data_IF_811062075855
#
_entry.id   IF_811062075855
#
_cell.length_a   1.000
_cell.length_b   1.000
_cell.length_c   1.000
_cell.angle_alpha   90.00
_cell.angle_beta   90.00
_cell.angle_gamma   90.00
#
_symmetry.space_group_name_H-M   'P 1'
#
loop_
_entity.id
_entity.type
_entity.pdbx_description
1 polymer ?
#
# COMPACT_ATOMS: atom_id res chain seq x y z
N UNK A 1 -1.67 -1.02 25.51
CA UNK A 1 -1.47 -2.66 25.26
C UNK A 1 -0.66 -2.31 24.27
N UNK A 2 -0.13 -3.74 23.41
CA UNK A 2 1.10 -3.54 22.16
C UNK A 2 0.25 -4.00 21.17
N UNK A 3 0.37 -3.49 20.36
CA UNK A 3 -0.91 -3.28 19.08
C UNK A 3 -0.07 -4.55 18.30
N UNK A 4 1.22 -4.89 18.60
CA UNK A 4 1.70 -5.73 17.67
C UNK A 4 1.24 -7.39 17.74
N UNK A 5 0.18 -7.16 18.91
CA UNK A 5 -0.62 -8.65 19.30
C UNK A 5 -1.95 -8.63 18.74
N UNK A 6 -2.07 -7.51 17.89
CA UNK A 6 -3.26 -7.32 16.88
C UNK A 6 -3.17 -7.02 15.58
N UNK A 7 -1.65 -6.04 15.20
CA UNK A 7 -1.31 -6.38 13.61
C UNK A 7 0.23 -6.22 13.82
N UNK A 8 0.40 -6.79 12.69
CA UNK A 8 1.93 -6.89 12.47
C UNK A 8 2.34 -7.30 11.07
N UNK A 9 3.67 -7.10 10.68
CA UNK A 9 3.89 -7.18 9.08
C UNK A 9 4.99 -8.82 9.48
N UNK A 10 4.25 -9.42 8.39
CA UNK A 10 5.07 -10.63 8.47
C UNK A 10 5.68 -10.96 6.71
N UNK A 11 6.64 -12.02 6.97
CA UNK A 11 7.25 -12.63 5.94
C UNK A 11 6.37 -13.96 5.70
N UNK A 12 6.22 -14.06 4.45
CA UNK A 12 5.39 -15.42 3.60
C UNK A 12 6.85 -16.32 3.96
N UNK A 13 6.42 -17.41 4.62
CA UNK A 13 7.60 -18.70 5.15
C UNK A 13 7.74 -19.80 4.13
N UNK A 14 6.11 -20.60 3.82
CA UNK A 14 5.82 -21.44 3.43
C UNK A 14 4.19 -21.05 2.52
N UNK A 15 4.02 -21.54 1.59
CA UNK A 15 2.74 -21.61 1.01
C UNK A 15 2.50 -22.90 0.87
N UNK A 16 1.28 -23.14 1.45
CA UNK A 16 0.71 -25.09 1.44
C UNK A 16 -0.91 -24.60 0.71
N UNK A 17 -1.45 -25.72 0.32
CA UNK A 17 -2.72 -25.91 -0.34
C UNK A 17 -3.49 -24.99 0.49
N UNK A 18 -3.90 -25.23 1.68
CA UNK A 18 -4.82 -24.45 2.28
C UNK A 18 -4.52 -23.60 3.57
N UNK A 19 -3.10 -22.80 3.67
CA UNK A 19 -2.46 -22.70 4.74
C UNK A 19 -1.46 -21.60 4.01
N UNK A 20 -1.14 -20.78 4.80
CA UNK A 20 0.48 -20.37 4.80
C UNK A 20 1.12 -19.97 6.22
N UNK A 21 2.19 -20.21 5.98
CA UNK A 21 3.05 -19.95 7.49
C UNK A 21 3.64 -18.71 7.24
N UNK A 22 3.87 -18.03 7.93
CA UNK A 22 4.41 -16.61 8.19
C UNK A 22 5.05 -16.19 9.41
N UNK A 23 5.83 -15.14 9.33
CA UNK A 23 7.01 -15.06 10.49
C UNK A 23 7.05 -13.87 10.46
N UNK A 24 6.96 -13.07 12.01
CA UNK A 24 6.91 -11.32 12.19
C UNK A 24 7.91 -10.50 11.90
N UNK A 25 7.71 -9.84 11.35
CA UNK A 25 9.38 -9.02 10.68
C UNK A 25 9.68 -8.27 11.65
N UNK A 26 8.37 -7.84 12.74
CA UNK A 26 8.81 -6.29 13.19
C UNK A 26 8.66 -6.80 14.77
N UNK A 27 9.04 -7.82 14.65
CA UNK A 27 8.94 -8.37 16.73
C UNK A 27 10.13 -9.23 16.56
N UNK A 28 11.11 -8.73 17.72
CA UNK A 28 12.78 -9.32 17.44
C UNK A 28 12.56 -11.39 18.19
N UNK A 29 11.59 -11.80 18.53
CA UNK A 29 11.62 -13.27 18.54
C UNK A 29 10.78 -13.79 17.46
N UNK A 30 10.73 -13.29 16.18
CA UNK A 30 10.21 -13.75 14.59
C UNK A 30 9.20 -15.02 14.93
N UNK A 31 8.46 -14.26 15.64
CA UNK A 31 6.93 -15.18 15.81
C UNK A 31 6.85 -15.92 14.76
N UNK A 32 6.81 -17.51 14.45
CA UNK A 32 5.80 -17.78 13.34
C UNK A 32 4.04 -18.42 13.78
N UNK A 33 3.24 -18.31 12.25
CA UNK A 33 1.92 -18.33 13.02
C UNK A 33 1.61 -18.76 11.24
N UNK A 34 0.35 -19.68 11.46
CA UNK A 34 0.26 -20.26 10.89
C UNK A 34 -1.71 -19.99 10.24
N UNK A 35 -1.72 -19.56 9.27
CA UNK A 35 -3.18 -18.79 8.79
C UNK A 35 -3.84 -19.52 7.68
N UNK A 36 -4.99 -20.51 8.08
CA UNK A 36 -5.82 -20.89 7.28
C UNK A 36 -6.23 -19.81 6.03
N UNK A 37 -6.12 -20.68 4.71
CA UNK A 37 -6.34 -19.47 3.94
C UNK A 37 -7.49 -20.39 3.13
N UNK A 38 -8.49 -19.34 3.05
CA UNK A 38 -9.77 -19.74 2.55
C UNK A 38 -10.10 -19.36 0.94
N UNK A 39 -9.44 -18.26 0.49
CA UNK A 39 -9.48 -17.46 -0.90
C UNK A 39 -8.69 -17.59 -1.60
N UNK A 40 -9.53 -18.37 -3.02
CA UNK A 40 -8.08 -18.19 -4.15
C UNK A 40 -7.33 -17.11 -4.67
N UNK A 41 -7.70 -16.21 -4.37
CA UNK A 41 -7.52 -15.05 -4.95
C UNK A 41 -6.37 -14.25 -4.90
N UNK A 42 -5.47 -14.41 -3.66
CA UNK A 42 -3.62 -13.92 -4.37
C UNK A 42 -2.97 -15.28 -4.46
N UNK A 43 -2.08 -14.88 -5.59
CA UNK A 43 -0.92 -15.31 -5.60
C UNK A 43 -0.02 -15.20 -5.17
N UNK A 44 0.05 -15.35 -3.51
CA UNK A 44 0.82 -15.30 -2.35
C UNK A 44 2.14 -16.36 -2.61
N UNK A 45 3.46 -16.27 -2.44
CA UNK A 45 4.30 -17.13 -2.51
C UNK A 45 5.39 -17.18 -1.41
N UNK A 46 5.95 -17.45 -1.52
CA UNK A 46 7.21 -17.78 -0.05
C UNK A 46 8.62 -16.48 -0.35
N UNK A 47 8.44 -15.70 0.72
CA UNK A 47 9.16 -14.36 0.67
C UNK A 47 8.37 -13.05 0.37
N UNK A 48 7.31 -13.16 -0.04
CA UNK A 48 6.48 -12.16 -0.24
C UNK A 48 5.90 -11.13 1.72
N UNK A 49 5.60 -10.08 1.53
CA UNK A 49 5.24 -10.03 2.89
C UNK A 49 3.30 -9.52 2.83
N UNK A 50 2.99 -9.37 4.02
CA UNK A 50 1.86 -9.49 4.73
C UNK A 50 1.49 -8.71 6.10
N UNK A 51 0.43 -7.90 5.54
CA UNK A 51 0.09 -7.05 6.95
C UNK A 51 -1.22 -7.89 7.59
N UNK A 52 -1.26 -8.43 8.56
CA UNK A 52 -2.45 -9.22 9.11
C UNK A 52 -2.64 -8.99 10.44
N UNK A 53 -3.99 -8.35 9.53
CA UNK A 53 -5.28 -8.41 11.09
C UNK A 53 -5.72 -9.03 12.13
N UNK A 54 -5.35 -9.55 13.54
CA UNK A 54 -5.46 -10.83 14.08
C UNK A 54 -6.77 -10.63 14.12
N UNK A 55 -7.31 -9.68 14.98
CA UNK A 55 -8.80 -9.40 15.20
C UNK A 55 -9.97 -8.53 14.72
N UNK A 56 -10.73 -8.66 14.15
CA UNK A 56 -11.85 -8.06 13.01
C UNK A 56 -12.30 -6.96 14.18
N UNK A 57 -11.33 -5.98 14.47
CA UNK A 57 -11.99 -4.38 15.44
C UNK A 57 -13.24 -4.30 14.78
N UNK A 58 -14.62 -3.64 15.40
CA UNK A 58 -15.53 -2.88 15.23
C UNK A 58 -15.66 -1.64 13.89
N UNK A 59 -14.54 -1.33 13.84
CA UNK A 59 -14.74 -0.10 12.46
C UNK A 59 -14.36 -1.28 11.45
N UNK A 60 -14.47 -2.21 11.15
CA UNK A 60 -14.21 -3.00 10.06
C UNK A 60 -15.52 -3.91 10.67
N UNK A 61 -16.86 -3.72 10.88
CA UNK A 61 -18.08 -4.45 11.29
C UNK A 61 -19.02 -4.00 9.98
N UNK A 62 -18.92 -3.31 9.44
CA UNK A 62 -19.70 -2.16 8.51
C UNK A 62 -19.37 -2.73 7.02
N UNK A 63 -17.98 -3.26 6.96
CA UNK A 63 -17.32 -4.03 5.50
C UNK A 63 -17.03 -5.31 5.38
N UNK A 64 -18.06 -6.14 5.34
CA UNK A 64 -18.28 -7.78 5.38
C UNK A 64 -17.22 -7.90 4.40
N UNK A 65 -16.45 -7.73 3.61
CA UNK A 65 -15.40 -8.17 2.21
C UNK A 65 -14.22 -7.43 2.85
N UNK A 66 -13.99 -6.80 3.88
CA UNK A 66 -12.39 -6.61 3.80
C UNK A 66 -11.76 -8.31 4.52
N UNK A 67 -10.64 -8.45 4.19
CA UNK A 67 -9.98 -9.67 4.39
C UNK A 67 -8.99 -9.31 5.49
N UNK A 68 -8.74 -9.68 6.24
CA UNK A 68 -8.05 -9.81 7.43
C UNK A 68 -6.60 -9.41 7.20
N UNK A 69 -5.79 -10.08 5.64
CA UNK A 69 -4.92 -10.04 5.75
C UNK A 69 -4.58 -9.32 3.95
N UNK A 70 -3.93 -8.23 4.48
CA UNK A 70 -3.09 -7.42 3.12
C UNK A 70 -2.20 -7.78 2.58
N UNK A 71 -2.15 -8.01 1.20
CA UNK A 71 -0.82 -9.11 0.70
C UNK A 71 0.06 -8.03 -0.26
N UNK A 72 1.51 -7.72 0.04
CA UNK A 72 2.38 -7.48 -0.83
C UNK A 72 3.44 -7.90 -1.53
N UNK A 73 3.38 -8.36 -2.94
CA UNK A 73 3.78 -9.06 -3.58
C UNK A 73 5.01 -8.14 -4.04
N UNK A 74 6.01 -8.57 -3.19
CA UNK A 74 7.73 -8.00 -3.29
C UNK A 74 8.87 -9.02 -3.98
N UNK A 75 8.42 -9.83 -4.71
CA UNK A 75 9.32 -10.31 -4.99
C UNK A 75 8.56 -10.48 -6.76
N UNK A 76 10.12 -10.41 -7.95
CA UNK A 76 10.00 -10.91 -9.16
C UNK A 76 9.67 -12.56 -9.07
N UNK A 77 8.38 -12.79 -9.43
CA UNK A 77 7.93 -14.00 -10.67
C UNK A 77 7.38 -13.80 -11.95
N UNK A 78 8.17 -14.52 -12.80
CA UNK A 78 7.34 -14.15 -13.86
C UNK A 78 5.71 -14.23 -14.20
N UNK A 79 5.32 -13.32 -14.99
CA UNK A 79 3.51 -13.30 -14.74
C UNK A 79 2.78 -13.28 -13.47
N UNK A 80 3.93 -11.82 -12.87
CA UNK A 80 3.36 -11.47 -11.55
C UNK A 80 3.58 -10.29 -11.49
N UNK A 81 2.88 -9.55 -11.20
CA UNK A 81 3.00 -7.65 -11.11
C UNK A 81 3.92 -7.55 -9.44
N UNK A 82 4.93 -6.67 -9.25
CA UNK A 82 5.40 -6.82 -8.26
C UNK A 82 4.67 -4.97 -8.00
N UNK A 83 4.47 -4.76 -7.20
CA UNK A 83 3.57 -3.60 -6.74
C UNK A 83 4.50 -2.53 -6.22
N UNK A 84 5.91 -3.14 -5.73
CA UNK A 84 6.78 -2.50 -4.61
C UNK A 84 8.44 -2.59 -5.35
N UNK A 85 8.68 -1.24 -5.65
CA UNK A 85 10.14 -1.17 -5.96
C UNK A 85 10.99 -0.56 -5.39
N UNK A 86 10.38 -0.33 -3.97
CA UNK A 86 11.72 0.28 -2.98
C UNK A 86 10.86 0.10 -1.70
N UNK A 87 11.85 0.51 -0.74
CA UNK A 87 11.36 0.00 0.41
C UNK A 87 10.41 1.24 0.97
N UNK A 88 10.62 2.38 0.44
CA UNK A 88 10.06 3.58 0.64
C UNK A 88 8.43 3.28 0.12
N UNK A 89 8.43 3.11 -1.07
CA UNK A 89 7.09 2.52 -1.85
C UNK A 89 6.56 2.01 -0.50
N UNK A 90 7.15 0.45 -0.17
CA UNK A 90 6.13 -0.77 0.59
C UNK A 90 6.26 0.21 1.93
N UNK A 91 6.77 0.56 2.54
CA UNK A 91 6.54 1.62 3.82
C UNK A 91 5.59 2.18 3.55
N UNK A 92 5.48 3.20 2.95
CA UNK A 92 4.34 4.13 2.55
C UNK A 92 2.79 3.30 2.36
N UNK A 93 3.06 2.07 1.47
CA UNK A 93 1.33 1.20 1.28
C UNK A 93 1.15 0.69 2.75
N UNK A 94 2.38 0.28 3.56
CA UNK A 94 2.19 -0.99 4.68
C UNK A 94 1.24 0.54 5.95
N UNK A 95 1.98 1.54 5.73
CA UNK A 95 1.57 2.52 6.71
C UNK A 95 0.33 2.73 6.48
N UNK A 96 -0.06 3.24 4.92
CA UNK A 96 -1.32 3.54 4.86
C UNK A 96 -2.51 2.37 4.94
N UNK A 97 -2.14 0.98 4.42
CA UNK A 97 -2.92 0.34 5.21
C UNK A 97 -3.36 -0.05 6.75
N UNK A 98 -1.84 0.31 7.21
CA UNK A 98 -2.27 0.27 9.03
C UNK A 98 -2.90 1.20 9.77
N UNK A 99 -3.36 2.25 9.04
CA UNK A 99 -3.90 3.60 9.62
C UNK A 99 -5.47 2.95 9.22
N UNK A 100 -5.48 2.73 7.77
CA UNK A 100 -6.92 2.60 7.20
C UNK A 100 -7.67 1.80 8.02
N UNK A 101 -6.98 0.19 7.96
CA UNK A 101 -7.42 -0.93 8.37
C UNK A 101 -7.40 -1.37 10.12
N UNK A 102 -6.34 -0.74 10.63
CA UNK A 102 -5.76 -0.74 12.10
C UNK A 102 -6.61 0.58 12.86
N UNK A 103 -6.30 1.69 12.84
CA UNK A 103 -6.77 3.43 13.12
C UNK A 103 -8.02 3.35 12.94
N UNK A 104 -8.80 2.94 11.52
CA UNK A 104 -9.72 3.57 11.02
C UNK A 104 -9.34 4.86 10.28
N UNK A 105 -8.48 5.58 10.49
CA UNK A 105 -7.93 6.86 9.67
C UNK A 105 -7.70 6.72 8.56
N UNK A 106 -8.33 7.45 7.21
CA UNK A 106 -7.86 7.87 5.75
C UNK A 106 -6.75 8.78 5.74
N UNK A 107 -6.87 9.86 6.40
CA UNK A 107 -5.67 10.82 6.51
C UNK A 107 -4.59 10.33 7.06
N UNK A 108 -3.17 10.24 6.76
CA UNK A 108 -2.00 10.08 7.68
C UNK A 108 -1.13 11.32 7.69
N UNK A 109 -0.99 11.99 6.67
CA UNK A 109 -0.18 13.18 6.89
C UNK A 109 -0.79 14.62 7.01
N UNK A 110 -1.77 14.38 7.24
CA UNK A 110 -2.55 15.93 6.97
C UNK A 110 -3.27 16.33 8.65
N UNK A 111 -2.58 15.14 9.26
CA UNK A 111 -3.65 15.50 10.98
C UNK A 111 -2.08 14.92 11.68
N UNK A 112 -2.09 15.22 13.34
CA UNK A 112 -0.67 14.97 13.86
C UNK A 112 -1.12 13.21 14.33
N UNK A 113 0.01 12.56 13.54
CA UNK A 113 0.21 11.44 13.47
C UNK A 113 -0.42 10.26 14.82
N UNK A 114 -0.92 9.54 14.62
CA UNK A 114 -1.36 8.50 15.94
C UNK A 114 0.16 8.27 16.51
N UNK A 115 -0.10 8.09 18.09
CA UNK A 115 0.86 7.36 18.69
C UNK A 115 1.49 6.15 18.10
N UNK A 116 0.28 5.19 17.93
CA UNK A 116 0.29 3.91 17.14
C UNK A 116 1.21 4.03 15.88
N UNK A 117 0.83 4.92 14.71
CA UNK A 117 1.33 5.12 13.78
C UNK A 117 2.62 5.12 13.78
N UNK A 118 3.12 6.49 14.58
CA UNK A 118 4.78 7.18 14.78
C UNK A 118 5.66 5.64 15.14
N UNK A 119 4.72 4.99 16.53
CA UNK A 119 5.91 3.63 16.70
C UNK A 119 5.40 2.13 15.55
N UNK A 120 4.77 2.08 15.12
CA UNK A 120 4.97 1.35 13.80
C UNK A 120 5.69 1.27 12.42
N UNK A 121 5.64 2.81 12.21
CA UNK A 121 6.48 3.45 11.36
C UNK A 121 7.86 3.37 12.02
N UNK A 122 8.41 3.53 13.41
CA UNK A 122 9.37 3.23 13.90
C UNK A 122 10.42 1.73 13.71
N UNK A 123 9.43 0.78 14.02
CA UNK A 123 9.69 -0.35 13.90
C UNK A 123 9.81 -0.72 12.46
N UNK A 124 9.35 -0.55 11.43
CA UNK A 124 9.16 -0.78 10.67
C UNK A 124 10.90 -0.20 9.47
N UNK A 125 11.01 1.35 9.82
CA UNK A 125 12.96 1.86 9.73
C UNK A 125 13.84 0.97 10.99
N UNK A 126 13.23 0.29 11.86
CA UNK A 126 13.98 -0.48 12.45
C UNK A 126 14.64 -1.74 11.99
N UNK A 127 14.02 -2.54 11.30
CA UNK A 127 13.63 -3.49 10.19
C UNK A 127 14.11 -3.52 8.83
N UNK A 128 14.11 -2.17 8.55
CA UNK A 128 14.58 -1.82 6.96
C UNK A 128 15.32 -2.99 6.50
N UNK A 129 16.54 -3.57 6.58
CA UNK A 129 16.99 -4.52 6.13
C UNK A 129 16.61 -5.90 5.94
N UNK A 130 15.95 -6.08 6.99
CA UNK A 130 15.38 -7.07 6.31
C UNK A 130 14.49 -7.71 5.63
N UNK A 131 13.44 -6.45 5.51
CA UNK A 131 12.19 -5.96 4.26
C UNK A 131 13.18 -5.65 3.16
N UNK A 132 13.90 -4.73 3.08
CA UNK A 132 14.58 -4.22 1.65
C UNK A 132 15.11 -6.03 1.01
N UNK A 133 15.71 -6.81 1.54
CA UNK A 133 16.73 -7.65 1.17
C UNK A 133 15.24 -8.83 0.87
N UNK A 134 13.61 -8.57 1.01
CA UNK A 134 13.04 -9.16 0.51
C UNK A 134 12.38 -8.75 -0.47
N UNK A 135 12.76 -7.35 -1.27
CA UNK A 135 12.08 -6.85 -2.50
C UNK A 135 13.23 -7.42 -3.50
N UNK A 136 13.06 -8.04 -4.47
CA UNK A 136 13.74 -8.33 -5.40
C UNK A 136 13.29 -8.09 -6.87
N UNK A 137 13.50 -7.06 -7.63
CA UNK A 137 13.35 -6.67 -8.70
C UNK A 137 13.89 -7.01 -9.90
N UNK A 138 13.70 -6.60 -11.24
CA UNK A 138 14.52 -7.23 -12.51
C UNK A 138 15.20 -5.97 -12.17
N UNK A 139 16.84 -6.35 -12.42
CA UNK A 139 18.59 -5.65 -12.64
C UNK A 139 17.30 -5.49 -14.12
N UNK A 140 17.17 -6.18 -15.70
CA UNK A 140 17.22 -5.60 -16.28
C UNK A 140 16.47 -4.68 -16.68
N UNK A 141 15.22 -4.75 -16.12
CA UNK A 141 14.31 -3.72 -16.30
C UNK A 141 14.45 -2.10 -15.34
N UNK A 142 15.48 -1.50 -16.15
CA UNK A 142 15.55 -0.08 -15.46
C UNK A 142 14.49 0.91 -16.10
N UNK A 143 13.20 0.43 -15.53
CA UNK A 143 12.11 1.53 -15.74
C UNK A 143 11.79 1.84 -14.81
N UNK A 144 11.97 3.15 -13.97
CA UNK A 144 11.74 3.91 -12.98
C UNK A 144 10.22 4.57 -13.74
N UNK A 145 9.18 4.87 -12.09
CA UNK A 145 8.06 5.58 -13.10
C UNK A 145 8.57 6.36 -13.48
N UNK A 146 7.17 6.62 -14.39
CA UNK A 146 7.96 8.57 -15.31
C UNK A 146 7.24 9.60 -14.35
N UNK A 147 8.44 10.13 -13.98
CA UNK A 147 8.25 11.20 -12.98
C UNK A 147 8.24 12.41 -14.15
N UNK A 148 6.81 13.05 -14.29
CA UNK A 148 7.02 14.39 -15.32
C UNK A 148 6.78 15.59 -14.40
N UNK A 149 7.60 15.38 -13.34
CA UNK A 149 7.23 16.30 -12.28
C UNK A 149 8.46 16.38 -11.59
N UNK A 150 8.78 17.91 -11.13
CA UNK A 150 9.90 18.50 -10.83
C UNK A 150 10.02 17.78 -9.00
N UNK A 151 9.42 17.02 -8.89
CA UNK A 151 9.63 16.66 -7.14
C UNK A 151 10.10 15.54 -7.24
N UNK A 152 10.81 15.15 -6.21
CA UNK A 152 11.64 14.21 -5.69
C UNK A 152 10.28 13.12 -5.30
N UNK A 153 10.24 11.47 -6.13
CA UNK A 153 9.23 10.79 -5.91
C UNK A 153 9.02 10.90 -4.20
N UNK A 154 9.67 10.56 -3.17
CA UNK A 154 9.69 10.51 -2.11
C UNK A 154 9.26 11.82 -1.35
N UNK A 155 9.25 12.60 -1.86
CA UNK A 155 8.63 13.85 -1.70
C UNK A 155 7.11 14.24 -1.52
N UNK A 156 7.24 13.43 -2.62
CA UNK A 156 5.48 13.40 -3.20
C UNK A 156 4.88 12.39 -2.69
N UNK A 157 5.30 11.36 -2.19
CA UNK A 157 4.56 9.84 -1.61
C UNK A 157 4.69 10.55 -0.23
N UNK A 158 5.41 11.24 1.00
CA UNK A 158 5.14 11.68 2.10
C UNK A 158 4.63 12.92 2.46
N UNK A 159 4.08 13.46 1.06
CA UNK A 159 2.96 14.68 1.29
C UNK A 159 1.49 14.12 1.48
N UNK A 160 0.89 15.13 1.59
CA UNK A 160 -0.88 14.85 2.00
C UNK A 160 -1.15 13.87 0.78
N UNK A 161 -2.05 13.00 0.57
CA UNK A 161 -2.71 11.93 -0.05
C UNK A 161 -4.22 12.81 -0.11
N UNK A 162 -5.04 13.37 -1.08
CA UNK A 162 -6.24 14.24 -0.66
C UNK A 162 -7.43 13.52 -1.72
N UNK A 163 -6.89 12.76 -2.67
CA UNK A 163 -8.01 11.93 -3.54
C UNK A 163 -7.46 10.52 -4.03
N UNK A 164 -8.43 9.92 -3.60
CA UNK A 164 -8.10 8.48 -4.52
C UNK A 164 -9.08 7.55 -4.90
N UNK A 165 -9.56 7.50 -6.07
CA UNK A 165 -10.46 6.88 -7.03
C UNK A 165 -9.46 5.69 -7.82
N UNK A 166 -10.32 4.51 -7.27
CA UNK A 166 -10.24 2.95 -8.23
C UNK A 166 -11.43 2.59 -9.21
N UNK A 167 -11.28 2.37 -10.38
CA UNK A 167 -11.94 1.73 -11.23
C UNK A 167 -11.83 0.62 -11.78
N UNK A 168 -13.07 0.04 -12.08
CA UNK A 168 -12.34 -1.37 -12.52
C UNK A 168 -12.26 -2.68 -11.12
N UNK A 169 -12.15 -3.63 -11.65
CA UNK A 169 -11.05 -4.65 -10.57
C UNK A 169 -9.87 -4.64 -11.16
N UNK A 170 -9.15 -4.82 -10.17
CA UNK A 170 -7.69 -4.79 -10.01
C UNK A 170 -7.22 -6.10 -11.40
N UNK A 171 -7.92 -6.86 -12.11
CA UNK A 171 -7.33 -7.31 -12.93
C UNK A 171 -7.98 -7.75 -14.33
N UNK A 172 -9.28 -6.64 -14.41
CA UNK A 172 -9.42 -6.39 -15.74
C UNK A 172 -8.85 -5.37 -16.58
N UNK A 173 -9.13 -5.34 -17.61
CA UNK A 173 -8.12 -4.32 -18.87
C UNK A 173 -8.82 -2.80 -18.76
N UNK A 174 -9.90 -2.95 -18.01
CA UNK A 174 -10.29 -1.21 -17.86
C UNK A 174 -10.18 -0.73 -16.20
N UNK A 175 -9.07 -1.29 -15.70
CA UNK A 175 -8.55 -1.29 -14.40
C UNK A 175 -7.81 0.42 -14.33
N UNK A 176 -8.49 1.66 -13.56
CA UNK A 176 -7.55 2.41 -13.57
C UNK A 176 -7.55 3.19 -11.62
N UNK A 177 -5.83 3.02 -10.95
CA UNK A 177 -5.87 3.79 -10.21
C UNK A 177 -5.76 5.37 -9.85
N UNK A 178 -6.07 6.68 -9.59
CA UNK A 178 -5.93 8.04 -9.68
C UNK A 178 -5.47 8.03 -8.10
N UNK A 179 -4.55 8.76 -7.95
CA UNK A 179 -4.47 9.30 -6.78
C UNK A 179 -4.23 10.90 -6.28
N UNK A 180 -4.10 11.78 -6.01
CA UNK A 180 -4.05 13.29 -5.96
C UNK A 180 -3.09 13.29 -4.53
N UNK A 181 -1.91 13.81 -4.65
CA UNK A 181 -0.66 14.13 -3.29
C UNK A 181 -0.87 16.06 -3.18
N UNK A 182 -0.98 16.07 -2.45
CA UNK A 182 -0.78 17.99 -1.77
C UNK A 182 0.48 18.30 -1.20
N UNK A 183 1.19 19.15 -1.87
CA UNK A 183 2.57 19.03 -1.76
C UNK A 183 2.25 20.31 -0.56
N UNK A 184 1.71 21.43 -0.75
CA UNK A 184 1.81 22.73 -0.22
C UNK A 184 0.59 23.06 -0.71
N UNK A 185 0.48 24.22 -0.62
CA UNK A 185 -1.56 24.54 -0.36
C UNK A 185 -1.96 25.40 -1.83
N UNK A 186 -0.81 25.28 -2.97
CA UNK A 186 -1.00 25.56 -4.22
C UNK A 186 -0.38 24.38 -5.12
N UNK A 187 0.39 23.41 -4.89
CA UNK A 187 1.04 22.72 -5.76
C UNK A 187 0.82 21.24 -5.25
N UNK A 188 0.34 20.66 -6.10
CA UNK A 188 -0.35 19.05 -6.19
C UNK A 188 0.35 18.19 -7.51
N UNK A 189 0.37 16.83 -6.56
CA UNK A 189 1.01 15.65 -7.77
C UNK A 189 -0.42 14.75 -8.05
N UNK A 190 -0.33 14.03 -9.30
CA UNK A 190 -1.84 13.18 -9.76
C UNK A 190 -0.99 11.99 -9.90
N UNK A 191 -0.70 10.88 -9.13
CA UNK A 191 -0.37 9.48 -9.36
C UNK A 191 -1.75 8.53 -10.62
N UNK A 192 -1.29 8.38 -11.52
CA UNK A 192 -1.68 7.49 -12.32
C UNK A 192 -1.13 6.23 -13.24
N UNK A 193 -2.05 4.97 -12.26
CA UNK A 193 -1.69 3.72 -13.04
C UNK A 193 -3.06 3.39 -13.70
N UNK A 194 -2.67 2.69 -15.23
CA UNK A 194 -3.68 2.23 -15.66
C UNK A 194 -3.65 0.44 -16.18
N UNK A 195 -4.35 -0.02 -16.24
CA UNK A 195 -4.02 -1.81 -16.78
C UNK A 195 -4.05 -1.95 -18.12
N UNK A 196 -4.01 -0.93 -19.11
CA UNK A 196 -4.59 -1.15 -20.70
C UNK A 196 -3.63 -2.11 -21.24
N UNK A 197 -2.32 -2.10 -20.80
CA UNK A 197 -1.15 -2.80 -20.74
C UNK A 197 -0.64 -4.17 -20.00
N UNK A 198 -0.99 -5.31 -19.76
CA UNK A 198 -0.43 -6.13 -19.15
C UNK A 198 0.69 -5.84 -18.69
N UNK A 199 2.09 -5.94 -19.75
CA UNK A 199 2.98 -5.67 -20.14
C UNK A 199 3.65 -4.43 -19.52
N UNK A 200 2.39 -3.20 -19.00
CA UNK A 200 2.80 -1.61 -19.07
C UNK A 200 2.10 -1.01 -18.12
N UNK A 201 1.66 -1.97 -16.97
CA UNK A 201 1.08 -0.86 -15.55
C UNK A 201 2.11 0.02 -15.04
N UNK A 202 2.29 0.97 -16.08
CA UNK A 202 3.47 2.19 -15.17
C UNK A 202 2.60 2.70 -14.24
N UNK A 203 2.83 2.97 -13.33
CA UNK A 203 2.35 4.43 -12.49
C UNK A 203 2.93 5.66 -12.71
N UNK A 204 2.49 6.75 -13.35
CA UNK A 204 3.08 7.95 -13.83
C UNK A 204 2.60 8.69 -12.67
N UNK A 205 3.50 9.58 -12.15
CA UNK A 205 3.06 11.53 -11.69
C UNK A 205 3.65 12.27 -12.49
N UNK A 206 2.37 13.23 -12.43
CA UNK A 206 2.12 14.51 -13.16
C UNK A 206 1.65 15.32 -12.05
N UNK A 207 2.45 16.91 -12.42
CA UNK A 207 1.87 17.99 -12.00
C UNK A 207 0.21 18.31 -12.38
N UNK A 208 -0.62 18.21 -11.23
CA UNK A 208 -1.53 19.02 -11.53
C UNK A 208 -2.24 19.97 -10.95
N UNK A 209 -3.18 21.61 -11.68
CA UNK A 209 -3.10 22.47 -11.18
C UNK A 209 -3.76 22.62 -10.05
N UNK A 210 -4.05 23.44 -8.92
CA UNK A 210 -4.78 23.62 -7.94
C UNK A 210 -6.32 23.65 -8.34
N UNK A 211 -6.44 24.61 -9.98
CA UNK A 211 -7.63 24.80 -10.03
C UNK A 211 -8.75 23.40 -10.23
N UNK A 212 -7.89 22.42 -10.95
CA UNK A 212 -8.79 21.43 -11.44
C UNK A 212 -8.72 20.68 -10.25
N UNK A 213 -7.80 20.45 -9.31
CA UNK A 213 -8.39 19.42 -7.74
C UNK A 213 -9.28 20.34 -7.60
N UNK A 214 -9.11 21.68 -7.77
CA UNK A 214 -11.14 22.45 -6.89
C UNK A 214 -11.78 22.11 -7.57
N UNK A 215 -12.25 22.01 -9.47
CA UNK A 215 -13.02 21.90 -9.40
C UNK A 215 -13.38 20.25 -9.32
N UNK A 216 -12.48 19.15 -9.46
CA UNK A 216 -12.83 17.84 -9.26
C UNK A 216 -13.77 17.61 -7.77
N UNK A 217 -13.18 18.13 -6.36
CA UNK A 217 -13.27 18.28 -4.93
C UNK A 217 -15.34 18.81 -5.10
N UNK A 218 -15.18 20.13 -6.35
CA UNK A 218 -16.87 20.30 -6.51
C UNK A 218 -17.64 19.28 -7.27
N UNK A 219 -17.27 18.43 -8.29
CA UNK A 219 -18.04 17.69 -9.47
C UNK A 219 -18.07 16.37 -8.46
N UNK A 220 -19.66 16.22 -9.12
CA UNK A 220 -20.46 14.93 -8.37
C UNK A 220 -19.80 13.90 -8.56
N UNK A 221 -19.31 13.36 -9.28
CA UNK A 221 -18.59 12.20 -9.57
C UNK A 221 -17.31 11.34 -8.78
N UNK A 222 -16.62 12.66 -8.44
CA UNK A 222 -15.45 12.36 -7.76
C UNK A 222 -15.14 13.46 -6.55
N UNK A 223 -16.50 13.93 -5.76
CA UNK A 223 -16.15 14.91 -4.57
C UNK A 223 -16.31 13.67 -3.45
N UNK A 224 -16.92 12.29 -3.69
CA UNK A 224 -16.67 11.32 -2.63
C UNK A 224 -15.47 10.44 -2.47
N UNK A 225 -14.61 10.67 -3.41
CA UNK A 225 -12.99 10.14 -3.27
C UNK A 225 -11.99 11.04 -2.84
N UNK A 226 -12.75 12.12 -2.77
CA UNK A 226 -11.84 12.97 -1.86
C UNK A 226 -11.51 12.58 -0.51
N UNK A 227 -10.35 12.46 0.39
CA UNK A 227 -10.21 12.26 1.54
C UNK A 227 -10.00 13.19 2.47
N UNK A 228 -10.37 14.30 2.38
CA UNK A 228 -10.88 15.42 3.37
C UNK A 228 -11.61 15.86 4.29
#
# INVERSE_FOLDING_TARGET
MDFLAEISLYKIDKVNDSSIKIVDLLNENGKEEEISWNKPCIKAVTGDIVLFLKEKREITKHNKNRDNLIHYPVQKIKGRFSDVREYEYLKMKVLYDFNLHYLGKKEIEAVEKDPAHIKFEKLIDQNQTDIEELITYNADERVEPFNHTDYEVASILNSKKIFRQEIGEKFDWGWSLMEIYQLDENDFVSYKQSSYFRERQRGEFFEISKKAVDFMRTFEDDKDDFLD
#
